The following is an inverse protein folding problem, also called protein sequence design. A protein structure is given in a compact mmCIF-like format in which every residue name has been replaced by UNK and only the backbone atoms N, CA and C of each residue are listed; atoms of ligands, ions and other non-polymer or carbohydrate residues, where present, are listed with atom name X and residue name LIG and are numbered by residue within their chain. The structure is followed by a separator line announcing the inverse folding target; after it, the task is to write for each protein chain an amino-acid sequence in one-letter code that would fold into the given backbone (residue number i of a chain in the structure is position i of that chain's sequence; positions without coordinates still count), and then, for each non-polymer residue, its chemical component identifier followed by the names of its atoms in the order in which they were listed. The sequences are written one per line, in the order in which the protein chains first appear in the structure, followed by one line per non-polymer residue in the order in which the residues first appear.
data_IF_609419516935
#
_entry.id   IF_609419516935
#
_cell.length_a   1.000
_cell.length_b   1.000
_cell.length_c   1.000
_cell.angle_alpha   90.00
_cell.angle_beta   90.00
_cell.angle_gamma   90.00
#
_symmetry.space_group_name_H-M   'P 1'
#
loop_
_entity.id
_entity.type
_entity.pdbx_description
1 polymer ?
#
# COMPACT_ATOMS: atom_id res chain seq x y z
N UNK A 1 -49.11 -2.98 8.05
CA UNK A 1 -47.97 -3.84 7.52
C UNK A 1 -47.21 -3.22 7.63
N UNK A 2 -46.31 -3.34 8.72
CA UNK A 2 -44.70 -3.35 9.02
C UNK A 2 -43.68 -3.75 8.04
N UNK A 3 -42.87 -2.71 7.51
CA UNK A 3 -41.75 -2.94 7.07
C UNK A 3 -40.90 -1.91 7.48
N UNK A 4 -40.43 -1.84 8.42
CA UNK A 4 -39.13 -1.16 9.28
C UNK A 4 -38.33 -1.58 8.37
N UNK A 5 -37.57 -0.30 7.33
CA UNK A 5 -36.29 -0.98 6.82
C UNK A 5 -35.48 -1.07 7.88
N UNK A 6 -34.07 -1.22 7.01
CA UNK A 6 -32.75 -1.67 7.92
C UNK A 6 -32.13 -0.30 8.53
N UNK A 7 -32.55 -0.18 10.02
CA UNK A 7 -32.10 0.97 10.26
C UNK A 7 -31.97 0.79 12.18
N UNK A 8 -31.24 0.67 12.53
CA UNK A 8 -30.70 0.43 13.87
C UNK A 8 -29.86 0.04 14.28
N UNK A 9 -29.33 -1.14 13.98
CA UNK A 9 -28.30 -2.11 15.04
C UNK A 9 -27.27 -1.34 15.52
N UNK A 10 -26.92 -1.11 16.63
CA UNK A 10 -25.60 -0.09 17.36
C UNK A 10 -24.23 -1.04 16.12
N UNK A 11 -23.71 -0.26 14.96
CA UNK A 11 -22.66 -0.75 14.33
C UNK A 11 -21.39 -0.91 15.24
N UNK A 12 -21.43 -2.44 15.47
CA UNK A 12 -20.10 -2.17 15.99
C UNK A 12 -18.64 -1.79 15.07
N UNK A 13 -17.72 -1.76 16.10
CA UNK A 13 -16.85 -0.72 15.33
C UNK A 13 -16.41 -1.34 13.76
N UNK A 14 -16.85 -0.52 12.92
CA UNK A 14 -16.44 -0.91 11.69
C UNK A 14 -14.63 -1.08 11.19
N UNK A 15 -14.48 -2.91 11.31
CA UNK A 15 -13.26 -2.87 10.27
C UNK A 15 -12.85 -1.66 9.30
N UNK A 16 -11.67 -1.06 9.69
CA UNK A 16 -10.52 -0.23 8.94
C UNK A 16 -10.43 -1.01 7.42
N UNK A 17 -10.39 -0.89 6.07
CA UNK A 17 -9.44 -0.83 4.88
C UNK A 17 -8.74 -1.67 4.96
N UNK A 18 -8.01 -0.80 5.70
CA UNK A 18 -6.51 -1.22 6.02
C UNK A 18 -6.22 -2.85 6.93
N UNK A 19 -7.22 -2.89 8.07
CA UNK A 19 -6.89 -4.36 8.80
C UNK A 19 -7.67 -5.11 8.15
N UNK A 20 -8.48 -5.31 7.14
CA UNK A 20 -8.96 -6.04 6.28
C UNK A 20 -8.26 -6.40 4.98
N UNK A 21 -7.45 -5.31 4.66
CA UNK A 21 -6.48 -5.86 3.62
C UNK A 21 -5.24 -6.39 4.10
N UNK A 22 -4.99 -6.37 5.72
CA UNK A 22 -3.65 -6.66 6.32
C UNK A 22 -2.32 -6.10 6.38
N UNK A 23 -2.74 -4.60 6.07
CA UNK A 23 -1.62 -3.69 5.32
C UNK A 23 -1.66 -2.56 6.45
N UNK A 24 -0.53 -2.86 7.15
CA UNK A 24 -0.09 -1.17 8.12
C UNK A 24 -0.63 0.09 7.56
N UNK A 25 -0.34 0.56 6.49
CA UNK A 25 -0.43 1.34 5.46
C UNK A 25 -1.84 1.94 5.38
N UNK A 26 -2.34 3.33 6.00
CA UNK A 26 -3.61 3.49 5.53
C UNK A 26 -4.21 3.91 4.90
N UNK A 27 -4.87 2.64 3.71
CA UNK A 27 -5.67 2.77 3.01
C UNK A 27 -6.70 3.39 2.79
N UNK A 28 -7.19 3.80 3.54
CA UNK A 28 -8.62 4.93 3.46
C UNK A 28 -7.97 6.64 2.84
N UNK A 29 -6.56 6.68 3.76
CA UNK A 29 -6.07 8.15 3.14
C UNK A 29 -5.68 8.24 1.55
N UNK A 30 -5.08 6.94 1.36
CA UNK A 30 -4.55 7.07 0.13
C UNK A 30 -5.47 7.11 -1.07
N UNK A 31 -6.46 6.21 -0.80
CA UNK A 31 -7.92 6.49 -1.64
C UNK A 31 -8.45 7.95 -1.80
N UNK A 32 -8.21 8.44 -0.79
CA UNK A 32 -8.94 9.80 -0.56
C UNK A 32 -7.88 11.07 -1.00
N UNK A 33 -6.49 10.60 -1.22
CA UNK A 33 -5.37 11.30 -1.84
C UNK A 33 -5.43 11.45 -3.40
N UNK A 34 -5.73 10.28 -3.86
CA UNK A 34 -5.78 9.66 -5.48
C UNK A 34 -6.99 10.15 -5.76
N UNK A 35 -7.99 10.34 -4.94
CA UNK A 35 -9.16 11.51 -5.52
C UNK A 35 -9.25 13.03 -5.71
N UNK A 36 -8.48 13.24 -5.05
CA UNK A 36 -8.29 14.69 -4.31
C UNK A 36 -7.53 15.05 -5.60
N UNK A 37 -6.16 14.50 -5.97
CA UNK A 37 -5.85 14.65 -6.66
C UNK A 37 -5.53 14.89 -8.22
N UNK A 38 -7.16 14.08 -8.33
CA UNK A 38 -7.56 13.90 -9.49
C UNK A 38 -6.61 12.82 -10.63
N UNK A 39 -5.96 12.27 -10.14
CA UNK A 39 -5.52 11.18 -10.75
C UNK A 39 -5.77 10.59 -12.09
N UNK A 40 -6.88 9.92 -11.75
CA UNK A 40 -7.70 9.36 -12.69
C UNK A 40 -9.39 9.83 -12.01
N UNK A 41 -9.80 9.56 -13.41
CA UNK A 41 -11.58 9.80 -13.51
C UNK A 41 -12.45 9.01 -12.55
N UNK A 42 -11.49 7.94 -12.12
CA UNK A 42 -12.22 6.71 -11.00
C UNK A 42 -11.04 6.15 -10.69
N UNK A 43 -11.53 5.82 -9.40
CA UNK A 43 -10.36 5.11 -8.11
C UNK A 43 -10.74 4.20 -7.78
N UNK A 44 -10.93 2.82 -8.56
CA UNK A 44 -11.29 1.67 -7.87
C UNK A 44 -10.73 1.18 -6.46
N UNK A 45 -11.40 0.19 -5.68
CA UNK A 45 -11.02 0.07 -4.41
C UNK A 45 -10.01 -0.70 -3.89
N UNK A 46 -9.52 -1.42 -5.52
CA UNK A 46 -8.49 -2.52 -5.55
C UNK A 46 -7.60 -1.78 -6.19
N UNK A 47 -7.06 -0.64 -6.62
CA UNK A 47 -5.93 0.00 -7.32
C UNK A 47 -4.96 0.30 -5.84
N UNK A 48 -6.18 1.19 -4.71
CA UNK A 48 -5.06 1.17 -3.24
C UNK A 48 -4.70 0.66 -2.19
N UNK A 49 -5.41 -0.88 -2.63
CA UNK A 49 -4.55 -1.83 -1.74
C UNK A 49 -3.64 -2.36 -2.56
N UNK A 50 -3.72 -2.24 -4.02
CA UNK A 50 -2.56 -2.61 -4.88
C UNK A 50 -1.47 -1.80 -4.68
N UNK A 51 -1.60 -0.78 -4.75
CA UNK A 51 -0.50 0.56 -4.76
C UNK A 51 0.31 0.48 -3.04
N UNK A 52 -0.58 0.41 -2.56
CA UNK A 52 -0.10 -0.15 -0.88
C UNK A 52 1.04 -1.68 -0.61
N UNK A 53 0.52 -2.60 -1.38
CA UNK A 53 1.34 -3.82 -1.47
C UNK A 53 2.32 -3.57 -2.44
N UNK A 54 2.69 -2.69 -3.26
CA UNK A 54 3.98 -2.21 -4.56
C UNK A 54 4.55 -1.79 -3.53
N UNK A 55 4.41 -0.76 -2.32
CA UNK A 55 5.27 0.08 -0.83
C UNK A 55 5.74 -0.98 -0.68
N UNK A 56 5.01 -1.84 0.08
CA UNK A 56 5.08 -3.22 1.04
C UNK A 56 6.59 -4.41 0.78
N UNK A 57 6.64 -4.72 -1.14
CA UNK A 57 6.75 -5.34 -1.43
C UNK A 57 7.70 -4.96 -2.34
N UNK A 58 9.04 -5.54 -2.14
CA UNK A 58 10.46 -4.77 -2.97
C UNK A 58 10.22 -4.52 -4.57
N UNK A 59 9.07 -4.14 -5.01
CA UNK A 59 8.25 -4.34 -6.42
C UNK A 59 9.18 -3.63 -7.26
N UNK A 60 9.87 -4.34 -8.41
CA UNK A 60 10.46 -3.82 -9.81
C UNK A 60 10.11 -2.30 -9.97
N UNK A 61 8.73 -2.49 -10.52
CA UNK A 61 8.37 -1.41 -10.88
C UNK A 61 8.07 -0.11 -10.42
N UNK A 62 7.89 -0.34 -8.79
CA UNK A 62 8.30 1.16 -7.75
C UNK A 62 9.70 0.88 -8.06
N UNK A 63 10.76 0.50 -7.91
CA UNK A 63 12.00 0.35 -8.17
C UNK A 63 12.24 1.39 -9.24
N UNK A 64 11.59 0.69 -10.50
CA UNK A 64 11.74 1.74 -11.92
C UNK A 64 11.19 3.15 -11.53
N UNK A 65 9.81 2.99 -11.06
CA UNK A 65 9.29 4.40 -10.34
C UNK A 65 10.13 5.45 -9.96
N UNK A 66 10.81 4.72 -9.02
CA UNK A 66 11.47 5.82 -7.98
C UNK A 66 13.19 5.65 -8.44
N UNK A 67 13.85 5.86 -9.59
CA UNK A 67 14.70 5.72 -10.18
C UNK A 67 15.63 7.14 -9.94
N UNK A 68 14.63 7.85 -9.91
CA UNK A 68 15.48 9.22 -9.77
C UNK A 68 15.09 9.84 -8.39
N UNK A 69 14.47 8.98 -7.57
CA UNK A 69 14.48 10.06 -6.33
C UNK A 69 15.68 9.03 -5.58
N UNK A 70 16.14 10.25 -4.63
CA UNK A 70 16.81 10.00 -3.30
C UNK A 70 16.17 9.35 -2.15
N UNK A 71 16.24 8.68 -1.22
CA UNK A 71 15.63 8.39 0.11
C UNK A 71 15.94 8.59 0.84
N UNK A 72 16.17 10.09 1.95
CA UNK A 72 17.23 9.99 3.07
C UNK A 72 16.74 8.87 4.08
N UNK A 73 17.86 8.98 4.58
CA UNK A 73 18.10 7.15 5.48
C UNK A 73 17.70 6.19 5.04
N UNK A 74 17.33 6.25 3.88
CA UNK A 74 16.72 4.69 3.23
C UNK A 74 18.02 3.47 2.90
N UNK A 75 19.23 3.66 3.29
CA UNK A 75 19.91 2.53 3.37
C UNK A 75 20.56 2.71 1.84
N UNK A 76 21.18 1.15 1.50
CA UNK A 76 21.09 0.19 0.24
C UNK A 76 20.63 -1.21 0.55
N UNK A 77 20.37 -1.78 -0.63
CA UNK A 77 19.89 -2.99 -0.37
C UNK A 77 21.32 -3.66 -0.51
N UNK A 78 21.53 -4.83 0.74
CA UNK A 78 22.74 -5.66 1.42
C UNK A 78 22.90 -6.18 -0.18
N UNK A 79 23.68 -6.12 -1.26
CA UNK A 79 24.69 -6.93 -1.97
C UNK A 79 26.00 -7.16 -2.04
N UNK A 80 26.90 -8.21 -2.36
CA UNK A 80 28.13 -8.19 -2.25
C UNK A 80 28.39 -9.19 -2.95
N UNK A 81 29.24 -8.29 -4.26
CA UNK A 81 29.96 -9.01 -5.23
C UNK A 81 30.70 -10.37 -4.98
N UNK A 82 30.39 -11.42 -5.97
CA UNK A 82 30.76 -13.15 -5.18
C UNK A 82 32.53 -13.03 -5.51
N UNK A 83 33.07 -11.55 -5.87
CA UNK A 83 34.42 -11.44 -5.80
C UNK A 83 35.02 -11.58 -4.35
N UNK A 84 33.97 -10.90 -3.58
CA UNK A 84 34.29 -9.95 -2.34
C UNK A 84 33.88 -11.13 -1.42
N UNK A 85 33.24 -12.54 -1.87
CA UNK A 85 32.70 -13.59 -0.51
C UNK A 85 34.34 -14.01 -0.52
N UNK A 86 34.61 -14.54 0.69
CA UNK A 86 35.82 -15.34 0.80
C UNK A 86 35.61 -16.76 0.57
N UNK A 87 36.62 -17.30 0.05
CA UNK A 87 36.44 -18.90 -0.56
C UNK A 87 36.34 -19.26 0.76
N UNK A 88 35.88 -20.67 0.82
CA UNK A 88 36.20 -21.08 1.68
C UNK A 88 37.43 -22.66 1.90
N UNK A 89 38.09 -22.55 2.91
CA UNK A 89 39.31 -23.42 2.53
C UNK A 89 38.75 -24.69 2.55
#
# INVERSE_FOLDING_TARGET
MSGRGKDGKVKGKAKSRSNRAGLQFPVGRIHRLLRKGKYAEQVGAGVTVYLAALAIRNDEELNKLLYRVTIAQGGVLPNIQAVFIPKKA
#
